data_IF_439810825182
#
_entry.id   IF_439810825182
#
_cell.length_a   1.000
_cell.length_b   1.000
_cell.length_c   1.000
_cell.angle_alpha   90.00
_cell.angle_beta   90.00
_cell.angle_gamma   90.00
#
_symmetry.space_group_name_H-M   'P 1'
#
loop_
_entity.id
_entity.type
_entity.pdbx_description
1 polymer ?
#
# COMPACT_ATOMS: atom_id res chain seq x y z
N UNK A 1 -37.52 -1.45 6.86
CA UNK A 1 -36.93 -1.59 5.30
C UNK A 1 -36.66 -0.03 4.86
N UNK A 2 -37.14 0.94 4.94
CA UNK A 2 -36.97 2.36 4.12
C UNK A 2 -35.98 2.60 5.38
N UNK A 3 -36.31 2.71 6.62
CA UNK A 3 -35.66 2.94 8.32
C UNK A 3 -34.73 2.21 8.13
N UNK A 4 -34.90 1.17 7.85
CA UNK A 4 -33.58 0.24 8.34
C UNK A 4 -32.31 0.89 7.12
N UNK A 5 -32.91 0.75 5.84
CA UNK A 5 -32.29 1.23 4.77
C UNK A 5 -31.26 3.12 5.06
N UNK A 6 -32.26 3.49 5.61
CA UNK A 6 -31.46 5.14 6.56
C UNK A 6 -30.75 5.00 7.69
N UNK A 7 -31.03 3.99 8.56
CA UNK A 7 -30.28 3.88 9.34
C UNK A 7 -29.17 3.20 8.99
N UNK A 8 -28.41 2.25 7.93
CA UNK A 8 -27.68 2.01 7.14
C UNK A 8 -26.50 2.74 6.39
N UNK A 9 -27.86 3.75 6.01
CA UNK A 9 -27.26 5.30 5.45
C UNK A 9 -26.55 6.06 6.18
N UNK A 10 -26.95 5.87 7.84
CA UNK A 10 -26.39 7.27 8.76
C UNK A 10 -25.07 5.87 8.85
N UNK A 11 -24.90 4.59 8.87
CA UNK A 11 -23.91 3.26 9.75
C UNK A 11 -22.67 3.86 8.83
N UNK A 12 -21.74 4.66 9.62
CA UNK A 12 -20.59 5.10 8.92
C UNK A 12 -20.20 6.05 8.20
N UNK A 13 -20.24 7.11 8.31
CA UNK A 13 -19.13 8.34 8.17
C UNK A 13 -17.19 7.00 8.20
N UNK A 14 -17.03 6.71 7.29
CA UNK A 14 -15.95 5.79 7.28
C UNK A 14 -15.03 6.72 7.41
N UNK A 15 -13.67 7.10 7.85
CA UNK A 15 -12.18 8.25 8.20
C UNK A 15 -11.84 8.10 6.18
N UNK A 16 -12.56 9.26 5.80
CA UNK A 16 -11.88 9.60 4.07
C UNK A 16 -10.47 10.33 4.11
N UNK A 17 -9.89 10.03 3.83
CA UNK A 17 -8.16 10.49 3.44
C UNK A 17 -8.51 11.89 3.22
N UNK A 18 -8.08 12.89 3.98
CA UNK A 18 -7.53 14.08 3.66
C UNK A 18 -6.01 14.24 3.07
N UNK A 19 -6.66 14.98 2.26
CA UNK A 19 -5.44 15.66 0.76
C UNK A 19 -3.98 15.15 1.26
N UNK A 20 -3.23 15.67 2.88
CA UNK A 20 -2.11 14.64 3.02
C UNK A 20 -1.86 13.34 2.83
N UNK A 21 -3.03 12.78 3.53
CA UNK A 21 -2.86 11.31 3.62
C UNK A 21 -2.49 10.83 2.61
N UNK A 22 -3.06 10.86 1.16
CA UNK A 22 -2.65 10.50 -0.12
C UNK A 22 -1.22 10.51 -0.60
N UNK A 23 -0.22 10.60 0.07
CA UNK A 23 1.12 10.80 0.01
C UNK A 23 1.95 8.97 -0.06
N UNK A 24 0.94 8.21 1.17
CA UNK A 24 1.43 7.12 0.92
C UNK A 24 0.98 5.96 -0.53
N UNK A 25 0.23 6.22 -0.51
CA UNK A 25 -0.63 5.68 -1.86
C UNK A 25 -0.05 5.92 -3.20
N UNK A 26 0.67 7.33 -3.23
CA UNK A 26 1.80 7.84 -3.93
C UNK A 26 2.86 6.97 -4.69
N UNK A 27 3.65 7.19 -2.94
CA UNK A 27 4.64 6.59 -2.72
C UNK A 27 4.94 5.23 -3.18
N UNK A 28 3.89 4.31 -2.74
CA UNK A 28 3.59 3.21 -2.85
C UNK A 28 3.90 2.73 -4.16
N UNK A 29 2.92 3.56 -5.24
CA UNK A 29 3.11 3.50 -6.70
C UNK A 29 4.15 3.74 -7.38
N UNK A 30 5.10 4.92 -6.47
CA UNK A 30 6.68 5.37 -7.23
C UNK A 30 7.54 4.08 -6.86
N UNK A 31 7.27 3.62 -5.94
CA UNK A 31 8.17 2.28 -5.48
C UNK A 31 8.22 1.09 -6.80
N UNK A 32 6.59 1.09 -7.02
CA UNK A 32 6.90 -0.10 -8.00
C UNK A 32 7.14 0.40 -9.59
N UNK A 33 6.91 1.54 -9.91
CA UNK A 33 6.42 2.06 -11.13
C UNK A 33 8.16 2.94 -11.50
N UNK A 34 8.74 3.67 -10.90
CA UNK A 34 9.47 4.78 -10.77
C UNK A 34 10.89 4.59 -10.33
N UNK A 35 10.85 3.54 -8.85
CA UNK A 35 12.33 3.38 -8.61
C UNK A 35 12.79 1.76 -9.53
N UNK A 36 12.49 1.44 -10.36
CA UNK A 36 13.00 -0.11 -10.72
C UNK A 36 13.90 0.82 -11.93
N UNK A 37 13.48 1.53 -13.22
CA UNK A 37 14.03 2.25 -13.89
C UNK A 37 15.39 3.04 -13.48
N UNK A 38 14.73 3.67 -12.28
CA UNK A 38 15.80 4.96 -11.68
C UNK A 38 17.01 4.36 -11.03
N UNK A 39 17.12 3.12 -10.61
CA UNK A 39 17.94 2.28 -9.80
C UNK A 39 18.73 0.76 -10.15
N UNK A 40 17.65 -0.01 -11.41
CA UNK A 40 18.09 -1.20 -11.58
C UNK A 40 19.63 -1.09 -12.01
N UNK A 41 20.39 0.19 -12.44
CA UNK A 41 21.90 0.09 -13.21
C UNK A 41 22.86 -0.05 -11.80
N UNK A 42 22.40 0.00 -11.02
CA UNK A 42 23.12 0.41 -9.95
C UNK A 42 23.52 -1.20 -8.76
N UNK A 43 21.92 -2.12 -8.79
CA UNK A 43 21.98 -2.91 -7.83
C UNK A 43 21.37 -3.50 -8.68
N UNK A 44 21.51 -5.49 -8.17
CA UNK A 44 20.89 -6.61 -8.79
C UNK A 44 19.62 -6.42 -8.63
N UNK A 45 19.36 -7.68 -9.20
CA UNK A 45 17.37 -7.61 -9.23
C UNK A 45 16.91 -7.75 -7.80
N UNK A 46 17.81 -8.94 -7.07
CA UNK A 46 17.27 -9.19 -5.60
C UNK A 46 17.79 -8.28 -4.41
N UNK A 47 18.34 -7.69 -5.15
CA UNK A 47 18.51 -6.28 -3.90
C UNK A 47 17.69 -5.29 -4.11
N UNK A 48 17.43 -4.95 -5.51
CA UNK A 48 15.70 -4.36 -5.66
C UNK A 48 14.61 -4.89 -5.24
N UNK A 49 14.75 -6.00 -5.63
CA UNK A 49 13.10 -6.87 -4.96
C UNK A 49 13.56 -6.72 -3.66
N UNK A 50 14.38 -6.34 -3.07
CA UNK A 50 14.25 -6.79 -1.30
C UNK A 50 13.74 -5.15 -1.07
N UNK A 51 14.84 -4.06 -1.78
CA UNK A 51 14.46 -3.15 -1.63
C UNK A 51 12.44 -2.56 -1.53
N UNK A 52 12.52 -3.17 -2.96
CA UNK A 52 10.99 -3.00 -3.11
C UNK A 52 10.34 -3.11 -1.76
N UNK A 53 10.47 -4.23 -1.72
CA UNK A 53 9.44 -5.17 -0.08
C UNK A 53 9.68 -4.49 0.99
N UNK A 54 11.33 -4.17 1.30
CA UNK A 54 11.56 -2.88 3.00
C UNK A 54 10.59 -1.48 2.54
N UNK A 55 10.62 -0.93 1.51
CA UNK A 55 9.55 0.08 1.32
C UNK A 55 8.36 0.16 1.54
N UNK A 56 7.52 -1.01 0.77
CA UNK A 56 6.32 -1.50 0.65
C UNK A 56 5.90 -1.75 2.40
N UNK A 57 6.58 -2.25 3.33
CA UNK A 57 6.34 -2.75 4.51
C UNK A 57 6.36 -0.49 5.09
N UNK A 58 7.46 -0.45 4.77
CA UNK A 58 7.37 1.09 5.86
C UNK A 58 6.38 2.13 5.46
N UNK A 59 5.89 1.76 3.96
CA UNK A 59 4.94 2.95 3.53
C UNK A 59 3.86 2.87 4.09
N UNK A 60 3.33 1.53 3.51
CA UNK A 60 2.33 0.40 4.83
C UNK A 60 2.03 0.55 6.20
N UNK A 61 3.31 0.82 6.78
CA UNK A 61 3.01 0.34 8.24
C UNK A 61 2.71 2.18 8.71
N UNK A 62 3.42 3.29 7.53
CA UNK A 62 3.27 4.67 8.25
C UNK A 62 1.96 4.93 7.68
N UNK A 63 1.12 4.62 6.94
CA UNK A 63 -0.25 4.59 5.93
C UNK A 63 -0.83 4.03 6.81
N UNK A 64 -0.86 3.07 7.68
CA UNK A 64 -1.69 2.38 9.24
C UNK A 64 -2.18 3.31 9.78
N UNK A 65 -0.47 3.69 10.56
CA UNK A 65 -0.55 4.59 11.65
C UNK A 65 -1.00 5.74 11.55
N UNK A 66 -1.19 6.36 10.39
CA UNK A 66 -1.60 7.68 10.44
C UNK A 66 -3.49 8.04 9.46
N UNK A 67 -3.76 6.45 9.05
CA UNK A 67 -5.33 6.97 8.48
C UNK A 67 -5.96 5.85 9.14
N UNK A 68 -5.78 4.84 8.55
CA UNK A 68 -6.12 3.04 9.03
C UNK A 68 -5.81 2.05 8.29
N UNK A 69 -5.55 1.07 8.70
CA UNK A 69 -5.71 -0.32 7.42
C UNK A 69 -6.84 0.11 6.45
N UNK A 70 -6.84 0.27 5.56
CA UNK A 70 -7.23 0.13 4.09
C UNK A 70 -7.59 -0.05 3.06
N UNK A 71 -8.29 -0.70 2.20
CA UNK A 71 -8.61 -1.40 1.09
C UNK A 71 -7.32 -0.73 -0.42
N UNK A 72 -7.04 0.48 -0.08
CA UNK A 72 -6.23 1.30 -0.69
C UNK A 72 -4.79 0.93 -1.14
N UNK A 73 -4.49 1.10 -0.23
CA UNK A 73 -2.56 0.61 -0.37
C UNK A 73 -2.40 -0.38 -0.28
N UNK A 74 -3.09 -1.61 -0.30
CA UNK A 74 -2.68 -2.62 -1.04
C UNK A 74 -2.94 -3.11 -2.31
N UNK A 75 -4.16 -2.63 -2.80
CA UNK A 75 -4.43 -2.45 -3.68
C UNK A 75 -3.72 -1.77 -5.19
N UNK A 76 -3.08 -0.66 -4.21
CA UNK A 76 -2.13 0.62 -4.83
C UNK A 76 -0.88 -0.16 -5.13
N UNK A 77 -0.56 -0.97 -4.05
CA UNK A 77 0.58 -2.13 -4.14
C UNK A 77 0.61 -3.32 -5.35
N UNK A 78 -0.78 -4.14 -5.24
CA UNK A 78 -0.73 -4.93 -6.63
C UNK A 78 -1.12 -4.00 -7.66
N UNK A 79 -1.94 -2.95 -7.83
CA UNK A 79 -1.88 -2.84 -9.41
C UNK A 79 -0.31 -2.20 -9.75
N UNK A 80 0.61 -1.29 -9.24
CA UNK A 80 1.70 -0.64 -9.43
C UNK A 80 2.89 -1.90 -9.93
N UNK A 81 2.84 -2.90 -8.95
CA UNK A 81 3.30 -4.16 -9.28
C UNK A 81 2.95 -4.48 -10.65
N UNK A 82 2.23 -4.87 -10.70
CA UNK A 82 1.12 -5.35 -11.98
C UNK A 82 1.62 -4.64 -13.21
N UNK A 83 1.54 -3.21 -13.17
CA UNK A 83 2.35 -2.34 -14.55
C UNK A 83 3.64 -2.42 -14.45
N UNK A 84 4.57 -2.10 -13.07
CA UNK A 84 5.74 -2.71 -13.09
C UNK A 84 6.24 -3.54 -13.94
N UNK A 85 5.40 -4.99 -13.70
CA UNK A 85 5.92 -5.92 -14.37
C UNK A 85 5.65 -6.08 -15.74
N UNK A 86 4.02 -5.56 -16.25
CA UNK A 86 4.26 -5.22 -17.69
C UNK A 86 5.06 -4.16 -18.29
N UNK A 87 5.60 -3.68 -17.77
CA UNK A 87 6.96 -2.49 -18.36
C UNK A 87 8.35 -2.79 -18.22
N UNK A 88 8.60 -3.72 -17.09
CA UNK A 88 10.39 -3.59 -17.04
C UNK A 88 10.77 -5.18 -16.61
N UNK A 89 10.06 -5.97 -16.02
CA UNK A 89 9.93 -7.40 -15.41
C UNK A 89 9.70 -8.22 -16.20
N UNK A 90 10.37 -9.67 -16.40
CA UNK A 90 10.29 -10.70 -16.71
C UNK A 90 8.81 -11.69 -16.18
N UNK A 91 7.94 -12.29 -17.02
CA UNK A 91 6.69 -12.84 -16.29
C UNK A 91 7.06 -13.20 -15.31
N UNK A 92 8.00 -14.35 -15.40
CA UNK A 92 8.56 -15.14 -13.75
C UNK A 92 8.43 -14.44 -12.54
N UNK A 93 8.22 -13.25 -12.65
CA UNK A 93 8.33 -12.07 -11.45
C UNK A 93 6.83 -11.93 -10.77
N UNK A 94 5.66 -12.40 -11.60
CA UNK A 94 4.55 -13.19 -11.12
C UNK A 94 4.24 -12.93 -9.64
N UNK A 95 5.00 -14.42 -9.13
CA UNK A 95 5.37 -15.04 -7.93
C UNK A 95 5.37 -13.82 -6.84
N UNK A 96 5.97 -12.19 -7.01
CA UNK A 96 6.28 -11.73 -6.46
C UNK A 96 4.40 -10.96 -5.94
N UNK A 97 3.88 -10.91 -6.97
CA UNK A 97 2.51 -9.73 -6.57
C UNK A 97 1.93 -10.15 -5.74
N UNK A 98 1.71 -11.26 -5.22
CA UNK A 98 1.10 -11.86 -3.66
C UNK A 98 1.78 -11.85 -2.40
N UNK A 99 2.95 -11.77 -3.31
CA UNK A 99 3.88 -11.25 -1.48
C UNK A 99 3.84 -10.26 -1.33
N UNK A 100 3.67 -9.08 -2.44
CA UNK A 100 4.15 -7.61 -2.10
C UNK A 100 2.22 -7.09 -1.56
N UNK A 101 1.47 -7.68 -2.04
CA UNK A 101 -0.15 -7.40 -1.71
C UNK A 101 -0.19 -7.99 -0.45
N UNK A 102 0.29 -9.06 -0.07
CA UNK A 102 0.42 -9.59 1.84
C UNK A 102 1.35 -8.56 2.68
N UNK A 103 2.32 -7.94 2.29
CA UNK A 103 3.21 -6.98 2.87
C UNK A 103 2.36 -5.87 3.14
N UNK A 104 1.93 -5.09 2.19
CA UNK A 104 1.34 -3.87 2.25
C UNK A 104 0.07 -4.25 3.30
N UNK A 105 -0.81 -5.35 3.11
CA UNK A 105 -1.98 -5.42 3.78
C UNK A 105 -1.54 -5.48 5.31
N UNK A 106 -0.78 -6.59 5.67
CA UNK A 106 0.19 -7.06 6.81
C UNK A 106 0.69 -5.86 7.47
N UNK A 107 1.36 -4.80 6.90
CA UNK A 107 1.97 -3.75 7.52
C UNK A 107 0.91 -2.89 7.85
N UNK A 108 -0.12 -2.54 6.61
CA UNK A 108 -0.69 -1.64 7.09
C UNK A 108 -2.25 -2.12 8.31
N UNK A 109 -1.97 -3.04 8.55
CA UNK A 109 -2.75 -3.84 10.05
C UNK A 109 -1.92 -3.13 11.00
N UNK A 110 -0.85 -3.69 11.07
CA UNK A 110 0.39 -3.31 12.33
C UNK A 110 0.49 -1.91 12.46
N UNK A 111 0.64 -1.25 11.20
CA UNK A 111 0.37 0.35 11.21
C UNK A 111 -0.90 1.16 12.19
N UNK A 112 -2.10 0.42 11.56
CA UNK A 112 -3.21 0.89 12.82
C UNK A 112 -2.90 0.95 13.97
N UNK A 113 -2.87 -0.89 14.42
CA UNK A 113 -2.82 -0.95 16.05
C UNK A 113 -1.81 0.10 16.72
N UNK A 114 -0.42 0.24 16.20
CA UNK A 114 0.71 0.84 16.33
C UNK A 114 0.12 2.44 16.81
N UNK A 115 -0.38 3.10 15.91
CA UNK A 115 -1.61 4.57 15.58
C UNK A 115 -2.04 4.43 16.40
N UNK A 116 -3.46 3.78 16.82
CA UNK A 116 -4.08 3.69 17.71
C UNK A 116 -3.86 3.72 19.21
N UNK A 117 -2.79 2.86 19.26
CA UNK A 117 -1.48 2.88 20.96
C UNK A 117 -1.28 4.13 21.45
N UNK A 118 -1.27 4.95 20.29
CA UNK A 118 0.11 6.13 20.08
C UNK A 118 -1.38 7.28 20.46
N UNK A 119 -2.39 6.85 20.87
CA UNK A 119 -3.75 7.67 20.89
C UNK A 119 -3.51 9.20 19.79
N UNK A 120 -4.43 8.55 18.34
CA UNK A 120 -4.63 9.46 17.25
C UNK A 120 -4.83 10.66 17.69
N UNK A 121 -3.85 12.07 16.77
CA UNK A 121 -3.85 13.30 17.60
C UNK A 121 -5.28 13.87 16.72
#
# INVERSE_FOLDING_TARGET
MFEELAEEAEAKDEPTRVWWQWWAPVAMAAVFVGLPPAVYHLVSGVVLLILMAVLTVVIALADGATFRASWTIFSVAGLAYFAAMSLYFNEGTWIYLPVFVFLAWAASRLGAVVGSKAGKS
#
